data_IF_787950519853
#
_entry.id   IF_787950519853
#
_cell.length_a   1.000
_cell.length_b   1.000
_cell.length_c   1.000
_cell.angle_alpha   90.00
_cell.angle_beta   90.00
_cell.angle_gamma   90.00
#
_symmetry.space_group_name_H-M   'P 1'
#
loop_
_entity.id
_entity.type
_entity.pdbx_description
1 polymer ?
#
# COMPACT_ATOMS: atom_id res chain seq x y z
N UNK A 1 -36.60 -13.36 -15.59
CA UNK A 1 -36.21 -11.82 -14.69
C UNK A 1 -34.89 -11.94 -14.85
N UNK A 2 -34.37 -11.01 -15.70
CA UNK A 2 -33.17 -11.14 -16.17
C UNK A 2 -32.39 -10.28 -14.29
N UNK A 3 -31.50 -10.80 -13.60
CA UNK A 3 -31.00 -9.78 -12.32
C UNK A 3 -29.75 -9.39 -12.88
N UNK A 4 -29.33 -7.99 -12.59
CA UNK A 4 -27.78 -7.64 -12.98
C UNK A 4 -26.99 -7.72 -11.40
N UNK A 5 -26.10 -7.40 -11.46
CA UNK A 5 -24.56 -7.29 -10.21
C UNK A 5 -23.53 -6.62 -10.85
N UNK A 6 -23.10 -5.94 -10.04
CA UNK A 6 -21.41 -5.42 -9.93
C UNK A 6 -20.91 -5.91 -8.82
N UNK A 7 -19.34 -6.69 -9.45
CA UNK A 7 -18.45 -7.28 -8.53
C UNK A 7 -16.98 -5.71 -9.15
N UNK A 8 -16.78 -6.00 -7.88
CA UNK A 8 -15.34 -5.27 -7.69
C UNK A 8 -14.12 -6.25 -7.93
N UNK A 9 -13.09 -5.58 -8.91
CA UNK A 9 -12.22 -6.86 -9.28
C UNK A 9 -10.65 -6.08 -8.94
N UNK A 10 -9.46 -7.21 -8.18
CA UNK A 10 -8.12 -6.35 -8.14
C UNK A 10 -8.00 -6.03 -9.74
N UNK A 11 -6.68 -4.65 -8.95
CA UNK A 11 -6.56 -3.98 -10.36
C UNK A 11 -5.02 -4.64 -10.24
N UNK A 12 -4.29 -5.47 -9.81
CA UNK A 12 -3.37 -6.16 -10.22
C UNK A 12 -2.25 -5.51 -9.36
N UNK A 13 -1.18 -4.84 -9.89
CA UNK A 13 0.06 -3.89 -9.14
C UNK A 13 -0.73 -2.71 -9.00
N UNK A 14 -0.38 -2.04 -7.71
CA UNK A 14 -0.14 -0.91 -7.31
C UNK A 14 0.85 0.09 -6.74
N UNK A 15 1.43 0.89 -7.22
CA UNK A 15 2.41 1.94 -6.49
C UNK A 15 1.96 2.86 -5.81
N UNK A 16 2.45 2.73 -4.38
CA UNK A 16 2.22 3.35 -3.21
C UNK A 16 3.70 4.21 -3.05
N UNK A 17 3.54 5.80 -3.26
CA UNK A 17 4.54 7.23 -2.79
C UNK A 17 4.31 7.41 -1.47
N UNK A 18 5.03 7.22 -0.86
CA UNK A 18 4.73 8.50 0.49
C UNK A 18 5.29 9.75 0.85
N UNK A 19 4.76 10.42 1.60
CA UNK A 19 5.52 11.75 1.46
C UNK A 19 6.19 11.65 3.13
N UNK A 20 7.32 12.79 3.35
CA UNK A 20 7.79 12.98 4.64
C UNK A 20 7.57 13.19 5.74
N UNK A 21 5.95 13.75 5.76
CA UNK A 21 5.45 14.26 6.99
C UNK A 21 5.02 13.33 8.20
N UNK A 22 4.45 12.34 7.39
CA UNK A 22 3.95 11.27 8.28
C UNK A 22 4.30 9.77 7.48
N UNK A 23 5.56 9.54 7.18
CA UNK A 23 6.24 8.62 6.22
C UNK A 23 5.15 6.88 6.37
N UNK A 24 5.46 6.71 7.73
CA UNK A 24 4.56 5.51 8.30
C UNK A 24 3.09 5.33 8.13
N UNK A 25 2.40 6.40 8.44
CA UNK A 25 0.62 6.28 8.24
C UNK A 25 0.48 6.67 7.01
N UNK A 26 0.93 7.40 6.43
CA UNK A 26 1.11 7.57 4.94
C UNK A 26 1.16 6.86 3.49
N UNK A 27 2.32 5.71 4.07
CA UNK A 27 2.11 4.51 3.45
C UNK A 27 1.89 3.45 3.74
N UNK A 28 1.48 3.09 4.90
CA UNK A 28 0.58 2.37 5.49
C UNK A 28 -0.82 2.20 5.79
N UNK A 29 -1.58 3.38 5.51
CA UNK A 29 -2.42 3.40 5.05
C UNK A 29 -3.45 3.06 3.94
N UNK A 30 -2.79 3.29 2.67
CA UNK A 30 -3.03 2.88 1.31
C UNK A 30 -2.42 1.46 1.29
N UNK A 31 -1.97 0.92 1.77
CA UNK A 31 -1.26 -0.67 1.59
C UNK A 31 -2.18 -1.32 2.14
N UNK A 32 -3.24 -1.06 3.30
CA UNK A 32 -3.73 -2.18 4.17
C UNK A 32 -5.17 -2.00 3.26
N UNK A 33 -5.44 -0.84 2.44
CA UNK A 33 -6.24 -1.10 1.80
C UNK A 33 -6.29 -1.83 0.32
N UNK A 34 -4.68 -1.44 -0.57
CA UNK A 34 -4.48 -2.14 -1.24
C UNK A 34 -4.34 -3.72 -1.37
N UNK A 35 -3.93 -4.28 -0.56
CA UNK A 35 -3.87 -5.41 0.07
C UNK A 35 -5.50 -6.01 0.64
N UNK A 36 -6.01 -5.20 1.31
CA UNK A 36 -7.38 -5.54 1.41
C UNK A 36 -8.41 -5.99 -0.15
N UNK A 37 -8.03 -4.75 -0.88
CA UNK A 37 -8.80 -4.89 -2.19
C UNK A 37 -8.30 -6.41 -3.18
N UNK A 38 -6.87 -7.23 -2.13
CA UNK A 38 -6.68 -8.80 -3.13
C UNK A 38 -5.22 -8.11 -4.65
N UNK A 39 -5.05 -6.43 -4.05
CA UNK A 39 -3.98 -5.99 -4.98
C UNK A 39 -2.54 -6.59 -4.61
N UNK A 40 -1.40 -6.62 -5.59
CA UNK A 40 -0.04 -6.53 -5.27
C UNK A 40 0.16 -4.73 -4.93
N UNK A 41 1.11 -4.43 -3.89
CA UNK A 41 1.54 -3.43 -3.62
C UNK A 41 2.86 -3.12 -3.72
N UNK A 42 3.87 -2.13 -4.61
CA UNK A 42 5.12 -1.75 -4.31
C UNK A 42 5.00 -0.02 -3.49
N UNK A 43 5.89 0.17 -2.39
CA UNK A 43 5.95 0.77 -1.90
C UNK A 43 7.46 1.70 -2.18
N UNK A 44 7.17 2.87 -2.24
CA UNK A 44 8.34 4.09 -2.22
C UNK A 44 8.25 4.71 -1.04
N UNK A 45 8.91 4.84 0.01
CA UNK A 45 8.59 5.51 0.61
C UNK A 45 9.73 7.33 0.13
N UNK A 46 9.53 8.06 1.40
CA UNK A 46 10.22 9.26 0.87
C UNK A 46 11.97 9.27 1.19
N UNK A 47 12.63 9.60 0.42
CA UNK A 47 13.73 9.62 0.48
C UNK A 47 14.58 10.74 1.69
N UNK A 48 13.49 11.53 2.24
CA UNK A 48 14.19 12.78 3.44
C UNK A 48 13.43 11.83 4.37
N UNK A 49 13.23 10.94 4.65
CA UNK A 49 12.97 9.73 5.65
C UNK A 49 13.63 8.60 6.06
N UNK A 50 14.50 9.09 6.37
CA UNK A 50 15.37 7.21 5.70
C UNK A 50 15.18 6.36 6.31
N UNK A 51 15.21 6.47 7.97
CA UNK A 51 15.38 6.05 9.38
C UNK A 51 13.85 5.19 9.36
N UNK A 52 12.97 6.21 9.16
CA UNK A 52 11.40 5.04 9.16
C UNK A 52 11.53 4.27 7.72
N UNK A 53 11.60 4.94 6.68
CA UNK A 53 11.97 3.84 5.13
C UNK A 53 12.31 2.55 5.76
N UNK A 54 13.69 2.00 6.46
CA UNK A 54 14.63 0.82 7.05
C UNK A 54 13.46 0.49 7.58
N UNK A 55 13.03 0.95 8.77
CA UNK A 55 11.88 0.54 9.88
C UNK A 55 10.69 -0.27 8.73
N UNK A 56 10.52 0.27 8.02
CA UNK A 56 9.44 -0.34 7.28
C UNK A 56 9.61 -1.44 6.32
N UNK A 57 10.81 -1.17 5.80
CA UNK A 57 11.30 -2.56 4.89
C UNK A 57 11.93 -4.01 5.53
N UNK A 58 12.55 -3.28 6.85
CA UNK A 58 12.45 -4.33 8.06
C UNK A 58 11.12 -4.96 8.56
N UNK A 59 10.20 -4.02 8.75
CA UNK A 59 8.79 -4.80 8.96
C UNK A 59 8.06 -5.52 8.03
N UNK A 60 8.42 -5.19 6.76
CA UNK A 60 7.87 -5.60 5.67
C UNK A 60 8.29 -7.48 5.48
N UNK A 61 9.20 -6.75 5.41
CA UNK A 61 10.22 -8.09 5.01
C UNK A 61 10.82 -9.15 6.32
N UNK A 62 10.60 -9.14 7.49
CA UNK A 62 10.19 -9.70 8.59
C UNK A 62 8.77 -10.95 8.70
N UNK A 63 7.76 -10.48 7.88
CA UNK A 63 6.35 -10.70 7.69
C UNK A 63 6.99 -12.05 6.17
#
# INVERSE_FOLDING_TARGET
HAKSFVVAEPYGIVLIMSPWNYPFQLCMAPLIGAIAAGNCAVIKPSAYAPHTSRAIAELIGSV
#
